data_IF_720841302091
#
_entry.id   IF_720841302091
#
_cell.length_a   1.000
_cell.length_b   1.000
_cell.length_c   1.000
_cell.angle_alpha   90.00
_cell.angle_beta   90.00
_cell.angle_gamma   90.00
#
_symmetry.space_group_name_H-M   'P 1'
#
loop_
_entity.id
_entity.type
_entity.pdbx_description
1 polymer ?
#
# COMPACT_ATOMS: atom_id res chain seq x y z
N UNK A 1 14.85 -0.66 8.45
CA UNK A 1 14.50 -2.03 9.02
C UNK A 1 15.65 -3.26 8.41
N UNK A 2 16.17 -3.82 8.83
CA UNK A 2 16.78 -4.96 7.98
C UNK A 2 15.95 -6.14 7.45
N UNK A 3 16.80 -6.63 6.82
CA UNK A 3 16.72 -7.96 5.42
C UNK A 3 15.67 -9.31 6.27
N UNK A 4 15.49 -9.53 7.43
CA UNK A 4 14.92 -10.75 8.23
C UNK A 4 13.88 -9.95 9.30
N UNK A 5 14.56 -8.76 9.43
CA UNK A 5 12.60 -7.76 9.46
C UNK A 5 12.05 -7.56 8.54
N UNK A 6 12.52 -7.35 7.36
CA UNK A 6 11.37 -7.67 6.30
C UNK A 6 10.59 -8.36 5.81
N UNK A 7 11.18 -9.79 5.86
CA UNK A 7 11.11 -10.71 5.76
C UNK A 7 10.10 -11.10 6.97
N UNK A 8 10.15 -10.89 8.15
CA UNK A 8 9.14 -11.48 9.22
C UNK A 8 7.59 -10.78 8.90
N UNK A 9 8.05 -9.26 8.49
CA UNK A 9 6.71 -7.88 8.31
C UNK A 9 5.80 -8.87 7.16
N UNK A 10 6.50 -9.13 5.91
CA UNK A 10 6.17 -9.57 4.64
C UNK A 10 5.47 -10.84 4.60
N UNK A 11 5.79 -12.07 5.37
CA UNK A 11 5.25 -12.96 5.65
C UNK A 11 4.05 -12.86 6.86
N UNK A 12 3.65 -11.73 7.55
CA UNK A 12 3.06 -11.47 8.00
C UNK A 12 1.77 -10.47 7.57
N UNK A 13 2.12 -9.88 6.89
CA UNK A 13 0.87 -9.20 5.93
C UNK A 13 0.61 -10.00 5.13
N UNK A 14 0.96 -11.32 4.50
CA UNK A 14 1.06 -12.53 3.39
C UNK A 14 -0.36 -13.17 4.01
N UNK A 15 0.02 -14.16 5.36
CA UNK A 15 -0.72 -14.75 6.32
C UNK A 15 -2.13 -13.75 7.37
N UNK A 16 -2.00 -12.51 6.95
CA UNK A 16 -3.53 -11.52 7.48
C UNK A 16 -4.61 -11.92 6.85
N UNK A 17 -5.90 -12.05 7.77
CA UNK A 17 -6.98 -11.73 7.01
C UNK A 17 -7.54 -10.12 6.80
N UNK A 18 -7.93 -9.96 5.79
CA UNK A 18 -8.46 -8.47 5.42
C UNK A 18 -8.59 -7.73 6.57
N UNK A 19 -8.97 -8.37 8.03
CA UNK A 19 -9.54 -7.39 9.35
C UNK A 19 -7.94 -7.36 9.79
N UNK A 20 -7.19 -9.12 9.59
CA UNK A 20 -5.63 -8.50 10.34
C UNK A 20 -4.89 -7.75 9.75
N UNK A 21 -4.98 -7.45 8.36
CA UNK A 21 -3.65 -6.48 7.94
C UNK A 21 -4.28 -4.85 8.08
N UNK A 22 -5.66 -5.16 8.04
CA UNK A 22 -6.39 -3.48 8.12
C UNK A 22 -5.97 -3.13 9.60
N UNK A 23 -6.12 -3.66 10.70
CA UNK A 23 -5.61 -4.26 12.24
C UNK A 23 -3.82 -3.74 12.12
N UNK A 24 -2.53 -4.31 11.26
CA UNK A 24 -1.75 -4.52 11.23
C UNK A 24 -1.29 -2.72 10.63
N UNK A 25 -1.82 -2.37 9.48
CA UNK A 25 -1.93 -0.98 9.55
C UNK A 25 -2.06 0.05 10.37
N UNK A 26 -3.01 0.31 10.84
CA UNK A 26 -3.45 0.68 11.81
C UNK A 26 -2.14 1.02 13.25
N UNK A 27 -1.76 -0.38 13.46
CA UNK A 27 -1.23 -0.39 14.91
C UNK A 27 0.76 0.37 14.34
N UNK A 28 0.97 0.18 13.08
CA UNK A 28 1.98 0.58 12.65
C UNK A 28 2.60 2.13 13.53
N UNK A 29 1.55 3.05 13.47
CA UNK A 29 1.39 4.59 13.95
C UNK A 29 1.38 4.42 15.39
N UNK A 30 1.14 3.62 15.99
CA UNK A 30 0.39 3.70 17.45
C UNK A 30 2.03 3.46 18.52
N UNK A 31 2.94 2.96 17.82
CA UNK A 31 3.95 2.26 18.83
C UNK A 31 5.28 2.72 18.79
N UNK A 32 5.48 4.31 18.05
CA UNK A 32 6.42 4.97 18.46
C UNK A 32 5.79 6.28 19.52
N UNK A 33 7.36 6.42 20.14
CA UNK A 33 7.33 7.09 21.53
C UNK A 33 6.81 8.33 21.27
N UNK A 34 7.25 8.90 20.26
CA UNK A 34 6.48 10.55 19.78
C UNK A 34 5.84 10.06 18.34
N UNK A 35 4.73 10.25 18.52
CA UNK A 35 3.85 10.01 17.17
C UNK A 35 4.51 10.68 15.72
N UNK A 36 4.88 10.25 14.80
CA UNK A 36 5.30 10.85 13.37
C UNK A 36 4.51 11.20 12.52
N UNK A 37 3.67 10.56 12.73
CA UNK A 37 2.13 9.89 11.62
C UNK A 37 0.87 10.21 12.69
N UNK A 38 -0.11 10.74 11.63
CA UNK A 38 -2.01 10.55 12.29
C UNK A 38 -2.20 9.46 11.29
N UNK A 39 -3.11 8.39 12.04
CA UNK A 39 -4.05 7.39 10.79
C UNK A 39 -5.50 7.86 10.88
N UNK A 40 -6.27 8.30 9.81
CA UNK A 40 -7.26 8.37 9.63
C UNK A 40 -8.00 7.05 9.03
N UNK A 41 -9.00 6.47 9.35
CA UNK A 41 -9.52 4.89 9.09
C UNK A 41 -10.65 4.57 8.69
N UNK A 42 -11.34 4.82 7.47
CA UNK A 42 -12.85 5.19 7.03
C UNK A 42 -12.84 3.30 6.32
N UNK A 43 -14.09 3.07 6.02
CA UNK A 43 -14.44 2.23 5.38
C UNK A 43 -13.49 1.47 4.60
N UNK A 44 -13.39 2.03 3.41
CA UNK A 44 -12.95 1.03 2.10
C UNK A 44 -11.41 1.68 2.11
N UNK A 45 -11.20 2.87 3.55
CA UNK A 45 -9.53 3.34 3.06
C UNK A 45 -8.27 3.47 4.25
N UNK A 46 -7.32 3.19 4.62
CA UNK A 46 -6.61 3.99 5.59
C UNK A 46 -6.02 4.83 5.34
N UNK A 47 -5.64 5.84 5.84
CA UNK A 47 -4.64 7.31 5.57
C UNK A 47 -3.84 7.22 6.56
N UNK A 48 -2.27 7.32 6.16
CA UNK A 48 -1.73 7.74 7.60
C UNK A 48 -0.91 9.01 7.05
N UNK A 49 -0.74 9.65 7.50
CA UNK A 49 -0.37 11.13 7.38
C UNK A 49 0.80 11.99 8.39
N UNK A 50 1.61 12.45 7.79
CA UNK A 50 2.93 13.07 9.11
C UNK A 50 2.55 14.01 9.63
N UNK A 51 2.42 14.01 10.97
CA UNK A 51 2.07 15.21 12.07
C UNK A 51 2.71 16.55 11.60
N UNK A 52 4.17 16.36 11.14
CA UNK A 52 4.32 17.96 11.30
C UNK A 52 4.87 18.11 9.36
N UNK A 53 4.07 18.99 8.85
CA UNK A 53 3.91 19.48 7.35
C UNK A 53 4.34 20.60 7.93
N UNK A 54 5.17 21.66 7.30
CA UNK A 54 5.11 22.60 6.71
C UNK A 54 4.01 23.34 5.82
N UNK A 55 3.32 24.20 5.89
CA UNK A 55 2.13 24.45 4.86
C UNK A 55 2.36 24.32 3.52
N UNK A 56 3.80 24.67 3.26
CA UNK A 56 4.30 24.43 1.93
C UNK A 56 5.07 23.17 1.52
N UNK A 57 5.50 22.25 2.10
CA UNK A 57 6.15 20.89 1.98
C UNK A 57 4.97 19.95 1.36
N UNK A 58 4.70 20.30 0.18
CA UNK A 58 4.75 18.52 -1.08
C UNK A 58 4.93 17.61 -0.58
N UNK A 59 4.42 16.56 -0.60
CA UNK A 59 5.10 15.06 -0.52
C UNK A 59 4.19 14.07 -1.53
N UNK A 60 5.07 12.90 -1.33
CA UNK A 60 4.52 11.98 -2.93
C UNK A 60 2.91 11.07 -1.93
N UNK A 61 2.11 11.12 -2.44
CA UNK A 61 1.53 9.83 -1.78
C UNK A 61 2.02 8.45 -2.37
N UNK A 62 1.68 7.72 -1.28
CA UNK A 62 2.19 6.04 -1.31
C UNK A 62 1.29 4.92 -1.42
N UNK A 63 0.60 4.74 -2.59
CA UNK A 63 -0.37 3.96 -2.23
C UNK A 63 -0.65 2.18 -2.66
N UNK A 64 -0.96 1.50 -2.17
CA UNK A 64 -1.12 -0.01 -2.22
C UNK A 64 -2.18 -0.37 -1.39
N UNK A 65 -3.31 -1.27 -1.99
CA UNK A 65 -4.16 -2.05 -1.95
C UNK A 65 -3.72 -3.14 -0.86
N UNK A 66 -5.19 -3.45 -0.02
CA UNK A 66 -4.97 -4.73 1.25
C UNK A 66 -5.97 -5.33 1.05
N UNK A 67 -6.92 -5.84 -0.06
CA UNK A 67 -8.07 -6.72 -0.31
C UNK A 67 -7.31 -7.53 -1.22
N UNK A 68 -7.41 -8.73 -1.37
CA UNK A 68 -7.13 -9.58 -2.40
C UNK A 68 -7.99 -10.70 -3.02
N UNK A 69 -7.93 -11.39 -4.27
CA UNK A 69 -8.98 -11.57 -5.14
C UNK A 69 -8.68 -13.67 -4.54
N UNK A 70 -7.95 -13.93 -3.01
CA UNK A 70 -8.12 -15.09 -2.85
C UNK A 70 -9.74 -15.25 -2.02
N UNK A 71 -9.68 -16.32 -2.10
CA UNK A 71 -11.15 -16.91 -1.16
C UNK A 71 -10.83 -17.01 0.16
N UNK A 72 -9.62 -17.71 0.32
CA UNK A 72 -9.18 -18.40 1.45
C UNK A 72 -8.21 -17.52 2.68
N UNK A 73 -8.72 -16.81 3.72
CA UNK A 73 -8.24 -16.22 4.56
C UNK A 73 -7.24 -16.48 5.47
N UNK A 74 -7.43 -18.06 5.36
CA UNK A 74 -6.20 -18.84 6.17
C UNK A 74 -5.21 -19.25 5.34
N UNK A 75 -3.82 -18.83 5.30
CA UNK A 75 -3.12 -19.40 4.43
C UNK A 75 -1.70 -19.70 5.12
N UNK A 76 -1.25 -21.03 4.44
CA UNK A 76 0.00 -21.25 5.05
C UNK A 76 1.29 -20.85 3.87
N UNK A 77 2.44 -20.15 4.30
CA UNK A 77 3.40 -19.78 3.48
C UNK A 77 4.66 -20.90 3.31
N UNK A 78 5.24 -20.84 3.06
CA UNK A 78 6.29 -21.58 2.39
C UNK A 78 7.34 -20.80 1.69
N UNK A 79 8.44 -20.80 1.90
CA UNK A 79 10.04 -20.31 1.79
C UNK A 79 10.97 -21.19 1.17
N UNK A 80 10.61 -21.42 -0.49
CA UNK A 80 11.86 -22.26 -1.15
C UNK A 80 12.50 -21.29 -2.10
N UNK A 81 13.88 -21.28 -1.86
CA UNK A 81 14.88 -20.90 -2.73
C UNK A 81 14.42 -19.44 -3.10
N UNK A 82 13.96 -18.64 -2.09
CA UNK A 82 13.76 -17.30 -1.89
C UNK A 82 12.46 -16.78 -2.46
N UNK A 83 11.30 -18.18 -2.89
CA UNK A 83 10.25 -17.81 -3.38
C UNK A 83 9.00 -17.83 -2.23
N UNK A 84 8.52 -17.11 -2.23
CA UNK A 84 7.59 -17.07 -0.81
C UNK A 84 6.11 -17.49 -2.01
N UNK A 85 5.58 -18.78 -1.46
CA UNK A 85 4.55 -19.29 -1.82
C UNK A 85 3.22 -19.65 -0.98
N UNK A 86 1.91 -19.65 -1.18
CA UNK A 86 1.12 -20.90 -0.27
C UNK A 86 1.38 -22.36 -1.14
N UNK A 87 0.94 -22.80 0.14
CA UNK A 87 2.24 -24.10 0.81
C UNK A 87 0.46 -24.87 -0.17
N UNK A 88 -0.71 -24.56 0.10
CA UNK A 88 -1.41 -25.52 -0.57
C UNK A 88 -2.06 -24.82 -2.20
N UNK A 89 -1.18 -24.72 -2.35
CA UNK A 89 -1.21 -24.06 -3.88
C UNK A 89 -2.66 -23.45 -4.70
N UNK A 90 -2.58 -22.47 -3.99
CA UNK A 90 -3.59 -21.33 -4.30
C UNK A 90 -3.31 -20.04 -3.78
N UNK A 91 -4.06 -18.71 -4.74
CA UNK A 91 -3.56 -17.59 -4.54
C UNK A 91 -3.22 -16.74 -3.50
N UNK A 92 -1.84 -16.56 -3.38
CA UNK A 92 -1.20 -16.19 -1.76
C UNK A 92 -1.95 -14.63 -1.81
N UNK A 93 -1.92 -13.79 -2.65
CA UNK A 93 -2.21 -12.55 -2.26
C UNK A 93 -1.00 -11.40 -1.84
N UNK A 94 -0.12 -11.37 -2.76
CA UNK A 94 0.96 -10.98 -2.93
C UNK A 94 0.81 -9.89 -3.35
N UNK A 95 -0.30 -9.55 -4.68
CA UNK A 95 -1.03 -8.88 -5.02
C UNK A 95 -1.90 -8.10 -3.90
N UNK A 96 -1.90 -7.51 -3.34
CA UNK A 96 -1.13 -6.25 -3.18
C UNK A 96 -0.53 -6.56 -1.90
N UNK A 97 -0.31 -7.82 -1.04
CA UNK A 97 0.06 -7.66 0.25
C UNK A 97 1.73 -7.08 0.42
N UNK A 98 2.56 -7.57 -0.78
CA UNK A 98 3.94 -6.77 -0.91
C UNK A 98 4.40 -5.57 -1.22
N UNK A 99 3.01 -4.62 -1.39
CA UNK A 99 3.23 -3.17 -1.72
C UNK A 99 2.19 -2.94 -0.45
N UNK A 100 1.94 -3.34 0.33
CA UNK A 100 1.78 -3.22 1.94
C UNK A 100 2.86 -3.48 2.95
N UNK A 101 3.22 -4.28 2.69
CA UNK A 101 4.71 -4.63 3.43
C UNK A 101 5.72 -3.61 3.49
N UNK A 102 6.27 -3.37 1.97
CA UNK A 102 6.94 -2.21 1.78
C UNK A 102 6.89 -1.06 2.60
N UNK A 103 5.27 -0.34 2.62
CA UNK A 103 4.75 0.79 2.57
C UNK A 103 4.90 0.68 4.41
N UNK A 104 4.72 -0.67 4.74
CA UNK A 104 4.66 -0.19 6.42
C UNK A 104 6.37 -0.53 6.71
N UNK A 105 7.23 -0.86 6.12
CA UNK A 105 8.55 -0.82 6.33
C UNK A 105 9.01 0.79 6.06
N UNK A 106 8.33 0.97 5.43
CA UNK A 106 8.54 2.57 4.67
C UNK A 106 8.41 3.67 6.26
N UNK A 107 7.04 3.39 6.76
CA UNK A 107 6.33 4.16 7.88
C UNK A 107 7.09 3.82 9.18
N UNK A 108 7.53 2.52 9.09
CA UNK A 108 8.77 2.37 10.32
C UNK A 108 9.70 2.84 10.57
N UNK A 109 10.27 3.06 9.07
CA UNK A 109 11.72 3.82 8.99
C UNK A 109 11.61 5.59 8.98
N UNK A 110 10.31 5.78 9.37
CA UNK A 110 9.53 7.59 8.88
C UNK A 110 9.89 7.85 7.70
N UNK A 111 9.96 7.44 6.81
CA UNK A 111 10.08 7.44 5.53
C UNK A 111 9.16 8.58 4.98
N UNK A 112 9.09 10.12 4.64
CA UNK A 112 8.20 10.87 4.62
C UNK A 112 7.55 11.29 3.59
N UNK A 113 6.45 10.13 3.65
CA UNK A 113 5.26 10.48 2.65
C UNK A 113 3.49 10.64 3.18
N UNK A 114 2.62 10.71 1.96
CA UNK A 114 1.39 9.90 2.78
C UNK A 114 1.14 8.93 2.16
N UNK A 115 0.61 7.83 2.85
CA UNK A 115 0.13 6.54 2.68
C UNK A 115 -1.11 6.43 2.46
N UNK A 116 -1.43 5.81 1.44
CA UNK A 116 -2.78 5.25 1.38
C UNK A 116 -3.01 3.65 0.64
N UNK A 117 -3.91 3.31 1.74
CA UNK A 117 -4.33 1.73 1.61
C UNK A 117 -5.76 1.83 1.29
N UNK A 118 -6.00 1.25 0.10
CA UNK A 118 -7.34 0.60 -0.27
C UNK A 118 -7.62 -0.23 0.20
N UNK A 119 -8.87 -0.41 0.49
CA UNK A 119 -9.58 -2.11 0.38
C UNK A 119 -10.61 -1.85 -0.97
N UNK A 120 -10.79 -2.99 -1.54
CA UNK A 120 -11.84 -3.33 -2.60
C UNK A 120 -11.01 -2.60 -4.07
N UNK A 121 -9.70 -2.74 -4.29
CA UNK A 121 -9.06 -2.31 -5.93
C UNK A 121 -9.75 -3.67 -6.68
N UNK A 122 -9.81 -4.56 -6.08
CA UNK A 122 -9.97 -5.91 -7.03
C UNK A 122 -11.49 -6.02 -7.36
N UNK A 123 -12.37 -5.07 -7.17
CA UNK A 123 -13.95 -5.19 -7.24
C UNK A 123 -14.05 -3.87 -7.49
N UNK A 124 -13.48 -2.69 -7.97
CA UNK A 124 -13.85 -1.23 -8.60
C UNK A 124 -13.13 -0.22 -7.64
N UNK A 125 -11.99 -0.68 -7.20
CA UNK A 125 -11.44 0.66 -6.62
C UNK A 125 -11.93 1.83 -5.75
N UNK A 126 -13.03 0.89 -4.87
CA UNK A 126 -14.37 2.00 -3.91
C UNK A 126 -13.25 2.29 -2.84
N UNK A 127 -11.94 2.23 -2.42
CA UNK A 127 -10.83 2.58 -1.28
C UNK A 127 -10.32 3.91 -2.20
N UNK A 128 -10.21 3.96 -3.50
CA UNK A 128 -9.68 5.33 -4.30
C UNK A 128 -10.58 5.94 -4.30
N UNK A 129 -11.71 6.00 -4.58
CA UNK A 129 -13.21 6.27 -4.78
C UNK A 129 -13.74 6.93 -3.27
N UNK A 130 -13.57 6.68 -2.15
CA UNK A 130 -14.01 6.98 -1.18
C UNK A 130 -12.84 8.52 -0.85
N UNK A 131 -11.50 7.87 -0.74
CA UNK A 131 -10.47 8.32 -0.59
C UNK A 131 -10.75 10.05 -1.25
N UNK A 132 -10.82 10.03 -2.77
CA UNK A 132 -11.03 11.37 -3.18
C UNK A 132 -12.35 11.92 -2.91
N UNK A 133 -13.35 11.51 -2.55
CA UNK A 133 -14.65 12.34 -1.51
C UNK A 133 -14.36 12.63 -0.58
N UNK A 134 -13.46 11.92 0.21
CA UNK A 134 -13.01 12.75 1.51
C UNK A 134 -11.95 13.57 1.97
N UNK A 135 -11.06 13.74 0.96
CA UNK A 135 -9.84 13.81 1.14
C UNK A 135 -9.17 15.20 0.16
N UNK A 136 -9.76 15.75 -0.08
CA UNK A 136 -9.83 16.23 -1.08
C UNK A 136 -8.40 17.78 -1.05
N UNK A 137 -8.19 18.16 0.47
CA UNK A 137 -7.34 19.08 0.85
C UNK A 137 -6.11 18.30 1.11
N UNK A 138 -6.33 16.82 1.01
CA UNK A 138 -4.77 16.34 1.28
C UNK A 138 -4.27 16.09 -0.17
N UNK A 139 -5.39 15.48 -1.02
CA UNK A 139 -5.06 15.71 -2.38
C UNK A 139 -4.34 16.60 -3.09
N UNK A 140 -4.30 17.88 -2.12
CA UNK A 140 -4.01 19.36 -3.07
C UNK A 140 -2.45 19.75 -2.52
N UNK A 141 -2.06 19.02 -1.40
CA UNK A 141 -0.82 18.97 -0.59
C UNK A 141 0.17 17.69 -1.21
N UNK A 142 -0.24 17.22 -2.18
CA UNK A 142 0.30 15.84 -3.28
C UNK A 142 0.90 16.20 -3.67
N UNK A 143 2.10 15.94 -4.33
CA UNK A 143 2.87 16.13 -5.52
C UNK A 143 2.26 15.60 -6.74
N UNK A 144 3.16 14.27 -6.26
CA UNK A 144 2.60 13.06 -7.04
C UNK A 144 2.26 11.31 -6.27
N UNK A 145 1.93 10.80 -7.18
CA UNK A 145 1.17 9.40 -7.13
C UNK A 145 2.38 8.47 -7.48
N UNK A 146 2.42 7.46 -6.57
CA UNK A 146 3.43 6.29 -6.37
C UNK A 146 2.70 4.80 -5.92
N UNK A 147 2.25 4.33 -6.59
CA UNK A 147 1.48 3.02 -6.93
C UNK A 147 2.59 2.28 -6.32
N UNK A 148 2.45 1.24 -5.13
CA UNK A 148 3.21 0.15 -4.80
C UNK A 148 2.23 -1.24 -5.41
N UNK A 149 2.14 -1.61 -6.52
CA UNK A 149 1.18 -2.68 -6.78
C UNK A 149 1.47 -2.91 -8.71
N UNK A 150 3.01 -3.13 -8.82
CA UNK A 150 2.84 -3.79 -9.89
C UNK A 150 3.94 -4.94 -10.02
N UNK A 151 3.25 -5.80 -10.69
CA UNK A 151 4.11 -7.45 -10.58
C UNK A 151 5.82 -6.82 -10.75
N UNK A 152 6.64 -8.13 -11.10
CA UNK A 152 8.06 -8.20 -11.00
C UNK A 152 8.96 -7.31 -10.63
N UNK A 153 10.25 -7.06 -10.68
CA UNK A 153 11.07 -6.46 -9.40
C UNK A 153 11.63 -5.49 -10.14
N UNK A 154 11.48 -4.75 -11.14
CA UNK A 154 11.75 -4.07 -11.54
C UNK A 154 11.64 -2.86 -12.62
N UNK A 155 9.85 -2.61 -12.64
CA UNK A 155 9.18 -1.99 -13.50
C UNK A 155 8.57 -1.08 -12.90
N UNK A 156 8.63 0.27 -13.89
CA UNK A 156 7.43 1.14 -13.11
C UNK A 156 6.41 1.65 -14.59
N UNK A 157 5.32 1.26 -14.30
CA UNK A 157 4.26 1.27 -15.11
C UNK A 157 3.81 2.53 -14.88
N UNK A 158 3.69 3.02 -16.00
CA UNK A 158 2.78 4.12 -17.19
C UNK A 158 1.52 4.72 -17.10
N UNK A 159 0.94 6.02 -16.67
CA UNK A 159 -0.51 6.09 -17.00
C UNK A 159 -0.85 7.15 -17.30
N UNK A 160 -1.46 7.60 -17.94
CA UNK A 160 -2.09 8.93 -18.68
C UNK A 160 -1.48 10.21 -18.18
N UNK A 161 -0.80 9.77 -17.00
CA UNK A 161 -0.08 11.48 -16.58
C UNK A 161 1.34 11.28 -15.95
N UNK A 162 1.80 10.71 -16.96
CA UNK A 162 3.18 10.42 -17.29
C UNK A 162 4.30 11.85 -16.74
N UNK A 163 5.20 11.83 -16.40
CA UNK A 163 6.39 12.95 -15.93
C UNK A 163 7.63 12.27 -16.49
N UNK A 164 8.38 12.70 -17.37
CA UNK A 164 9.61 12.06 -17.70
C UNK A 164 10.91 12.46 -16.56
N UNK A 165 10.73 13.77 -15.89
CA UNK A 165 11.60 14.30 -14.61
C UNK A 165 11.32 13.04 -13.35
N UNK A 166 9.88 12.39 -13.09
CA UNK A 166 9.85 11.30 -12.13
C UNK A 166 10.35 9.82 -12.86
N UNK A 167 10.04 9.71 -13.91
CA UNK A 167 10.35 8.45 -14.86
C UNK A 167 11.48 8.19 -14.44
N UNK A 168 12.52 9.65 -15.03
CA UNK A 168 14.09 9.55 -14.79
C UNK A 168 14.44 9.04 -13.17
N UNK A 169 14.00 9.23 -12.72
CA UNK A 169 14.41 9.04 -10.56
C UNK A 169 14.08 7.68 -10.68
N UNK A 170 13.07 7.12 -10.86
CA UNK A 170 13.12 5.63 -11.07
C UNK A 170 13.60 4.90 -12.07
N UNK A 171 14.33 5.33 -12.97
CA UNK A 171 15.11 4.73 -14.05
C UNK A 171 16.50 4.91 -13.38
N UNK A 172 17.37 5.77 -12.91
CA UNK A 172 18.26 5.78 -12.16
C UNK A 172 19.05 5.00 -11.16
N UNK A 173 17.54 4.55 -10.43
CA UNK A 173 17.70 3.60 -9.13
C UNK A 173 17.43 1.96 -10.01
N UNK A 174 17.44 1.93 -11.63
CA UNK A 174 17.44 0.38 -12.14
C UNK A 174 16.28 -0.04 -11.95
N UNK A 175 15.13 0.79 -12.81
CA UNK A 175 13.64 0.63 -12.73
C UNK A 175 13.77 0.99 -14.23
N UNK A 176 12.61 0.04 -14.97
CA UNK A 176 12.08 0.34 -16.56
C UNK A 176 10.67 0.44 -16.85
N UNK A 177 10.80 1.54 -17.83
CA UNK A 177 9.21 1.73 -17.89
C UNK A 177 8.72 0.47 -18.70
N UNK A 178 7.51 0.37 -18.27
CA UNK A 178 6.31 -0.53 -19.36
C UNK A 178 4.97 0.13 -19.30
N UNK A 179 4.38 -0.29 -19.99
CA UNK A 179 2.55 0.45 -19.88
C UNK A 179 2.19 -0.41 -19.29
N UNK A 180 1.19 0.78 -18.05
CA UNK A 180 0.28 0.31 -17.48
C UNK A 180 -1.07 0.20 -17.68
N UNK A 181 -2.09 -0.89 -17.25
CA UNK A 181 -3.20 -0.86 -17.35
C UNK A 181 -4.52 -0.08 -16.67
N UNK A 182 -4.58 -0.26 -15.02
CA UNK A 182 -5.39 0.47 -14.15
C UNK A 182 -4.84 -0.15 -13.07
N UNK A 183 -4.83 0.95 -12.23
CA UNK A 183 -4.83 0.82 -10.42
C UNK A 183 -5.08 2.10 -9.68
N UNK A 184 -5.19 1.90 -8.85
CA UNK A 184 -5.87 3.15 -7.46
C UNK A 184 -5.26 4.36 -7.87
N UNK A 185 -3.72 4.51 -8.38
CA UNK A 185 -2.99 5.89 -8.29
C UNK A 185 -3.61 6.15 -9.54
N UNK A 186 -4.23 5.38 -10.60
CA UNK A 186 -4.22 6.37 -11.83
C UNK A 186 -5.78 6.69 -12.22
N UNK A 187 -6.89 5.58 -11.00
CA UNK A 187 -8.01 6.25 -11.15
C UNK A 187 -7.80 7.62 -10.15
N UNK A 188 -6.68 7.83 -9.26
CA UNK A 188 -6.76 9.46 -8.10
C UNK A 188 -6.44 10.30 -9.35
N UNK A 189 -5.41 10.08 -10.13
CA UNK A 189 -4.74 10.74 -10.96
C UNK A 189 -5.73 11.22 -12.31
N UNK A 190 -7.04 10.32 -12.65
CA UNK A 190 -7.80 10.78 -13.66
C UNK A 190 -8.51 11.29 -12.96
N UNK A 191 -8.93 11.81 -11.77
CA UNK A 191 -9.64 13.21 -11.32
C UNK A 191 -9.16 14.31 -10.68
N UNK A 192 -7.46 13.87 -10.13
CA UNK A 192 -6.70 15.03 -9.79
C UNK A 192 -5.49 14.44 -10.56
N UNK A 193 -4.91 15.68 -11.60
CA UNK A 193 -3.62 15.06 -12.66
C UNK A 193 -2.71 15.56 -11.85
N UNK A 194 -1.65 14.82 -11.70
CA UNK A 194 -0.90 15.14 -11.33
C UNK A 194 0.45 13.49 -11.54
N UNK A 195 1.50 13.85 -11.77
CA UNK A 195 3.06 12.52 -11.52
C UNK A 195 2.59 11.20 -11.24
N UNK A 196 2.74 10.23 -12.46
CA UNK A 196 1.64 8.88 -11.42
C UNK A 196 3.23 7.84 -12.62
N UNK A 197 3.17 7.02 -11.43
CA UNK A 197 4.43 5.54 -11.35
C UNK A 197 3.57 4.85 -10.67
N UNK A 198 3.44 3.35 -10.96
CA UNK A 198 3.16 2.20 -10.37
C UNK A 198 4.39 1.27 -10.32
N UNK A 199 4.64 1.10 -9.01
CA UNK A 199 6.18 0.11 -9.12
C UNK A 199 6.31 -1.36 -8.61
N UNK A 200 6.55 -2.01 -9.27
CA UNK A 200 7.26 -3.47 -8.90
C UNK A 200 7.85 -3.48 -7.86
N UNK A 201 6.99 -4.21 -6.92
CA UNK A 201 7.00 -5.00 -5.57
C UNK A 201 7.33 -6.69 -5.33
N UNK A 202 7.68 -7.03 -6.58
CA UNK A 202 8.36 -8.26 -6.30
C UNK A 202 7.37 -9.77 -6.30
N UNK A 203 5.63 -9.42 -6.59
CA UNK A 203 5.00 -10.65 -6.65
C UNK A 203 5.08 -10.45 -8.17
N UNK A 204 4.80 -11.89 -8.67
CA UNK A 204 4.57 -12.56 -10.02
C UNK A 204 3.38 -13.56 -10.27
N UNK A 205 2.50 -14.08 -11.20
CA UNK A 205 1.58 -14.64 -11.67
C UNK A 205 0.63 -14.33 -10.74
N UNK A 206 -0.14 -13.49 -10.58
CA UNK A 206 -1.26 -12.73 -9.44
C UNK A 206 -2.06 -13.28 -10.18
N UNK A 207 -3.11 -13.81 -9.04
CA UNK A 207 -4.28 -14.15 -9.54
C UNK A 207 -4.58 -15.47 -9.35
N UNK A 208 -4.02 -16.11 -9.39
CA UNK A 208 -3.03 -17.52 -10.09
C UNK A 208 -2.88 -18.47 -8.91
N UNK A 209 -2.96 -19.96 -9.05
CA UNK A 209 -2.48 -20.60 -8.09
C UNK A 209 -0.75 -21.08 -8.29
N UNK A 210 -0.54 -19.91 -8.78
CA UNK A 210 1.16 -20.07 -9.06
C UNK A 210 1.58 -19.11 -8.75
N UNK A 211 0.75 -18.10 -8.19
CA UNK A 211 0.94 -16.70 -7.18
C UNK A 211 2.54 -17.36 -6.46
N UNK A 212 3.30 -15.96 -6.63
CA UNK A 212 4.16 -16.30 -5.70
C UNK A 212 5.33 -14.81 -5.30
N UNK A 213 5.96 -14.29 -4.27
CA UNK A 213 6.42 -13.04 -4.28
C UNK A 213 8.08 -13.41 -4.38
N UNK A 214 8.90 -13.06 -5.02
CA UNK A 214 10.16 -13.36 -4.70
C UNK A 214 11.10 -12.52 -3.90
N UNK A 215 11.61 -12.40 -2.80
CA UNK A 215 11.65 -12.48 -1.73
C UNK A 215 13.17 -10.62 -1.76
N UNK A 216 13.95 -11.34 -2.77
CA UNK A 216 14.66 -10.43 -2.77
C UNK A 216 14.57 -9.15 -3.70
N UNK A 217 13.87 -9.20 -4.99
CA UNK A 217 13.18 -8.71 -5.65
C UNK A 217 11.93 -7.80 -4.82
N UNK A 218 11.26 -8.17 -3.62
CA UNK A 218 10.42 -7.14 -2.86
C UNK A 218 11.48 -6.40 -2.22
N UNK A 219 12.68 -6.68 -1.11
CA UNK A 219 13.73 -5.81 -0.80
C UNK A 219 13.90 -5.09 -0.93
N UNK A 220 14.52 -5.85 -2.26
CA UNK A 220 15.21 -4.47 -3.27
C UNK A 220 14.32 -3.18 -3.70
N UNK A 221 13.30 -3.57 -3.85
CA UNK A 221 11.95 -2.55 -4.37
C UNK A 221 11.87 -1.93 -3.23
N UNK A 222 11.90 -2.14 -1.51
CA UNK A 222 11.87 -1.13 -0.38
C UNK A 222 13.13 -0.40 -0.55
N UNK A 223 14.11 -1.09 -0.45
CA UNK A 223 15.73 0.04 -0.84
C UNK A 223 15.68 0.94 -1.51
N UNK A 224 15.36 1.07 -2.80
CA UNK A 224 15.01 1.37 -3.71
C UNK A 224 14.41 2.83 -3.46
N UNK A 225 12.97 2.53 -3.16
CA UNK A 225 11.82 3.72 -3.25
C UNK A 225 12.18 3.84 -1.58
N UNK A 226 12.60 3.60 -0.60
CA UNK A 226 13.31 3.92 0.33
C UNK A 226 14.40 5.25 0.71
N UNK A 227 14.83 5.46 -0.79
CA UNK A 227 15.81 6.41 -0.78
C UNK A 227 15.02 7.36 -2.13
N UNK A 228 14.61 6.99 -3.09
CA UNK A 228 14.05 7.60 -3.73
C UNK A 228 12.50 8.44 -3.29
N UNK A 229 12.05 8.14 -2.18
CA UNK A 229 10.41 8.85 -2.01
C UNK A 229 11.12 9.98 -1.01
N UNK A 230 12.30 10.03 -0.11
CA UNK A 230 12.82 11.69 0.71
C UNK A 230 13.07 12.51 -0.64
N UNK A 231 13.52 12.26 -2.03
CA UNK A 231 13.84 13.28 -2.72
C UNK A 231 13.00 13.77 -3.73
N UNK A 232 11.51 13.04 -3.28
CA UNK A 232 10.65 13.98 -4.48
C UNK A 232 9.77 14.76 -3.29
N UNK A 233 10.01 14.98 -2.17
CA UNK A 233 9.49 16.25 -1.33
C UNK A 233 9.83 17.50 -1.44
N UNK A 234 8.78 18.26 -1.57
CA UNK A 234 9.08 19.70 -2.06
C UNK A 234 8.86 19.63 -3.35
N UNK A 235 9.30 18.71 -4.41
CA UNK A 235 9.18 19.24 -5.53
C UNK A 235 8.00 19.35 -6.77
N UNK A 236 7.86 19.74 -7.27
CA UNK A 236 7.06 19.98 -8.56
C UNK A 236 7.02 19.12 -9.91
N UNK A 237 6.40 18.49 -10.41
CA UNK A 237 6.30 18.60 -12.02
C UNK A 237 5.64 18.78 -12.53
N UNK A 238 6.31 19.56 -13.81
CA UNK A 238 5.41 20.13 -14.52
C UNK A 238 5.42 19.72 -15.79
N UNK A 239 6.00 19.03 -16.48
CA UNK A 239 6.13 18.16 -17.46
C UNK A 239 5.36 17.02 -17.43
N UNK A 240 4.07 17.25 -17.28
CA UNK A 240 2.75 16.27 -17.03
C UNK A 240 2.86 15.65 -18.81
N UNK A 241 2.78 14.51 -19.27
CA UNK A 241 2.57 14.23 -20.57
C UNK A 241 1.45 13.37 -19.95
N UNK A 242 0.57 14.12 -21.26
CA UNK A 242 -1.21 13.51 -21.19
C UNK A 242 -1.18 12.40 -22.14
N UNK A 243 -0.84 11.20 -21.94
CA UNK A 243 -1.30 10.36 -23.45
C UNK A 243 -2.52 9.89 -23.27
N UNK A 244 -3.40 10.58 -24.46
CA UNK A 244 -5.09 9.79 -24.54
C UNK A 244 -4.61 8.25 -25.31
N UNK A 245 -4.40 7.33 -24.57
CA UNK A 245 -4.57 5.93 -25.04
C UNK A 245 -5.82 5.36 -25.29
N UNK A 246 -6.35 5.36 -26.57
CA UNK A 246 -7.12 4.79 -27.06
C UNK A 246 -7.15 3.22 -26.65
N UNK A 247 -7.91 3.30 -25.67
CA UNK A 247 -8.25 1.72 -25.27
C UNK A 247 -9.23 1.12 -26.17
N UNK A 248 -8.84 0.62 -27.45
CA UNK A 248 -9.63 0.14 -28.25
C UNK A 248 -10.90 -1.04 -27.75
N UNK A 249 -11.29 -0.71 -26.72
CA UNK A 249 -12.80 -1.32 -25.53
C UNK A 249 -13.19 0.11 -25.25
N UNK A 250 -14.64 0.06 -26.63
CA UNK A 250 -15.30 1.47 -26.60
C UNK A 250 -16.16 1.85 -25.35
N UNK A 251 -15.35 2.45 -24.28
CA UNK A 251 -15.64 3.24 -22.96
C UNK A 251 -15.46 4.51 -22.94
N UNK A 252 -16.10 5.43 -23.88
CA UNK A 252 -16.28 6.44 -24.52
C UNK A 252 -16.23 7.24 -22.70
N UNK A 253 -14.98 7.49 -23.15
CA UNK A 253 -14.78 9.06 -21.81
C UNK A 253 -15.14 10.44 -22.75
N UNK A 254 -16.24 10.32 -22.69
CA UNK A 254 -16.64 11.65 -23.21
C UNK A 254 -18.08 12.22 -22.77
N UNK A 255 -17.80 12.49 -21.48
CA UNK A 255 -18.84 13.14 -20.37
C UNK A 255 -18.44 12.93 -19.14
N UNK A 256 -18.71 14.36 -18.53
CA UNK A 256 -18.23 14.33 -17.26
C UNK A 256 -19.21 13.29 -16.75
N UNK A 257 -19.04 11.95 -15.73
CA UNK A 257 -19.62 11.62 -15.28
C UNK A 257 -19.82 12.19 -13.89
N UNK A 258 -20.62 12.82 -13.78
CA UNK A 258 -21.71 13.21 -12.83
C UNK A 258 -22.14 11.88 -12.27
N UNK A 259 -21.63 11.41 -11.36
CA UNK A 259 -22.38 10.33 -10.96
C UNK A 259 -23.46 10.60 -9.81
N UNK A 260 -24.45 10.44 -10.95
CA UNK A 260 -25.93 10.63 -10.19
C UNK A 260 -26.25 9.18 -9.35
N UNK A 261 -25.47 8.78 -8.97
CA UNK A 261 -25.74 7.58 -7.74
C UNK A 261 -26.12 7.75 -6.82
N UNK A 262 -27.40 7.57 -6.20
CA UNK A 262 -28.04 7.98 -5.05
C UNK A 262 -27.53 6.71 -4.72
N UNK A 263 -26.08 6.73 -3.92
CA UNK A 263 -25.43 6.17 -2.54
C UNK A 263 -26.17 7.23 -1.21
N UNK A 264 -26.55 5.82 -0.41
CA UNK A 264 -26.93 6.94 0.84
C UNK A 264 -25.20 7.36 1.12
N UNK A 265 -25.12 8.69 1.59
CA UNK A 265 -23.75 9.05 2.09
C UNK A 265 -23.50 7.88 3.37
N UNK A 266 -21.93 7.56 2.98
CA UNK A 266 -21.21 6.64 3.84
C UNK A 266 -21.38 7.70 5.19
N UNK A 267 -22.02 6.76 6.22
CA UNK A 267 -21.73 7.44 7.62
C UNK A 267 -20.31 7.91 8.27
N UNK A 268 -20.22 8.49 8.04
CA UNK A 268 -19.07 9.13 8.61
C UNK A 268 -19.40 8.30 10.42
N UNK A 269 -18.59 7.15 10.13
CA UNK A 269 -18.00 6.15 11.69
C UNK A 269 -17.28 7.47 12.56
N UNK A 270 -18.16 7.90 13.07
CA UNK A 270 -17.41 8.48 14.32
C UNK A 270 -16.82 7.64 14.87
N UNK A 271 -15.42 8.09 15.26
CA UNK A 271 -14.36 7.32 16.37
C UNK A 271 -15.20 6.69 16.76
N UNK A 272 -16.02 5.61 17.17
CA UNK A 272 -15.72 4.52 17.86
C UNK A 272 -14.99 4.38 18.42
N UNK A 273 -14.71 4.60 19.40
CA UNK A 273 -13.55 3.56 20.77
C UNK A 273 -13.67 2.16 20.07
N UNK A 274 -12.48 1.85 19.29
CA UNK A 274 -12.68 0.51 19.31
C UNK A 274 -13.11 -0.24 20.18
N UNK A 275 -13.83 -1.14 20.19
CA UNK A 275 -14.61 -2.02 21.04
C UNK A 275 -13.39 -3.50 21.42
N UNK A 276 -12.42 -3.31 22.81
CA UNK A 276 -11.58 -3.80 23.07
C UNK A 276 -11.77 -5.42 23.14
N UNK A 277 -13.46 -5.58 23.32
CA UNK A 277 -13.49 -6.93 23.77
C UNK A 277 -13.53 -7.59 21.98
N UNK A 278 -14.43 -6.84 20.88
CA UNK A 278 -14.05 -7.97 20.00
C UNK A 278 -12.61 -7.96 19.35
N UNK A 279 -11.72 -7.10 19.22
CA UNK A 279 -10.34 -6.86 18.72
C UNK A 279 -9.72 -7.59 19.66
N UNK A 280 -9.81 -7.90 21.37
CA UNK A 280 -9.26 -8.81 21.77
C UNK A 280 -9.01 -10.34 21.99
N UNK A 281 -10.34 -10.85 21.12
CA UNK A 281 -10.38 -12.18 20.94
C UNK A 281 -9.81 -12.98 19.13
N UNK A 282 -9.36 -11.04 18.53
CA UNK A 282 -8.72 -11.57 17.31
C UNK A 282 -7.19 -11.53 17.27
N UNK A 283 -6.98 -10.76 18.42
CA UNK A 283 -5.66 -10.43 19.25
C UNK A 283 -4.68 -12.14 19.47
N UNK A 284 -5.58 -12.38 20.35
CA UNK A 284 -5.48 -13.85 21.30
C UNK A 284 -5.74 -14.93 20.46
N UNK A 285 -5.92 -14.97 19.14
CA UNK A 285 -5.96 -15.78 18.30
C UNK A 285 -4.77 -15.83 17.10
N UNK A 286 -4.20 -14.64 17.18
CA UNK A 286 -3.05 -14.81 16.65
C UNK A 286 -2.13 -14.40 16.83
N UNK A 287 -2.09 -13.87 17.90
CA UNK A 287 -0.60 -14.03 18.75
C UNK A 287 -0.76 -15.56 19.57
N UNK A 288 -1.56 -16.58 19.83
CA UNK A 288 -1.62 -17.70 20.28
C UNK A 288 -0.43 -18.59 19.12
N UNK A 289 -0.66 -18.43 17.88
CA UNK A 289 0.45 -19.18 16.90
C UNK A 289 1.98 -18.44 16.28
N UNK A 290 1.96 -17.44 17.35
CA UNK A 290 3.23 -16.87 16.93
C UNK A 290 4.22 -17.14 17.76
N UNK A 291 5.38 -17.51 17.42
CA UNK A 291 6.56 -18.01 18.50
C UNK A 291 6.65 -16.84 19.32
N UNK A 292 6.92 -15.46 19.34
CA UNK A 292 6.60 -14.59 19.64
C UNK A 292 5.58 -13.93 20.70
N UNK A 293 4.62 -14.86 20.59
CA UNK A 293 3.95 -14.57 21.80
C UNK A 293 4.16 -15.25 23.35
N UNK A 294 4.36 -14.24 24.49
CA UNK A 294 4.78 -15.07 25.14
C UNK A 294 3.33 -14.98 26.37
N UNK A 295 2.57 -16.35 26.29
CA UNK A 295 1.41 -16.67 27.59
C UNK A 295 1.23 -16.11 28.37
N UNK A 296 2.65 -16.06 29.41
CA UNK A 296 2.83 -16.21 30.74
C UNK A 296 2.88 -14.24 31.12
N UNK A 297 3.24 -13.14 30.68
CA UNK A 297 2.93 -11.96 30.46
C UNK A 297 1.61 -11.24 29.65
N UNK A 298 1.03 -11.90 28.92
CA UNK A 298 0.14 -11.60 27.76
C UNK A 298 0.75 -10.90 26.91
N UNK A 299 1.81 -10.72 26.78
CA UNK A 299 2.57 -9.66 25.80
C UNK A 299 3.16 -10.35 24.79
N UNK A 300 3.32 -9.65 23.40
CA UNK A 300 3.43 -10.06 22.29
C UNK A 300 5.75 -9.62 22.21
N UNK A 301 6.21 -10.43 22.07
CA UNK A 301 7.81 -9.94 22.32
C UNK A 301 8.18 -9.26 21.26
N UNK A 302 7.19 -9.48 19.59
CA UNK A 302 7.31 -8.73 18.38
C UNK A 302 6.84 -7.08 18.87
N UNK A 303 7.22 -6.80 19.72
CA UNK A 303 7.15 -5.08 19.73
C UNK A 303 8.06 -4.92 18.89
N UNK A 304 7.74 -3.65 18.15
CA UNK A 304 8.90 -2.98 17.33
C UNK A 304 10.00 -2.60 17.75
N UNK A 305 10.39 -2.83 18.99
CA UNK A 305 11.38 -2.46 20.02
C UNK A 305 12.99 -3.79 19.76
N UNK A 306 11.58 -5.02 19.38
CA UNK A 306 12.18 -6.70 18.87
C UNK A 306 13.42 -6.20 17.45
N UNK A 307 13.06 -5.44 16.98
CA UNK A 307 13.64 -5.14 15.49
C UNK A 307 14.80 -4.49 15.82
N UNK A 308 15.05 -3.72 16.67
CA UNK A 308 16.38 -3.33 16.94
C UNK A 308 17.52 -3.83 17.34
N UNK A 309 17.31 -5.36 18.45
CA UNK A 309 17.84 -6.30 18.68
C UNK A 309 18.56 -7.49 17.96
N UNK A 310 18.54 -7.36 16.84
CA UNK A 310 18.68 -8.50 16.02
C UNK A 310 19.47 -8.04 14.69
#
# INVERSE_FOLDING_TARGET
>A
MNKKAFQKLLIKCLRASTTGIRYLICQSVKKTSVPYFTVKNYENYILIVPIRRTESCFLPLVCSHYDTVRYVEEIEVVIEEGLIRNKKKAVLGGDDRAGVAIALAMIYNKVPAIYLFCDKEETGSFGSSEFLFHEQNIIKTVNCYIGLDRRNGNEIALYDYASEELNNIFISEGYREVSGSFTDVSHIAGEYPKATVNVSVGFHNEHTEKEYVQFEECYLSLERISRIIPTLTGRYFNDLQVSYRDYGYGFAYGNSFRLDYDYPLPRVIEEKKVDREVYGELIDRLCLDCEFYNPGTESCDFDFECLDNF
#
